data_IF_246095183788
#
_entry.id   IF_246095183788
#
_cell.length_a   1.000
_cell.length_b   1.000
_cell.length_c   1.000
_cell.angle_alpha   90.00
_cell.angle_beta   90.00
_cell.angle_gamma   90.00
#
_symmetry.space_group_name_H-M   'P 1'
#
loop_
_entity.id
_entity.type
_entity.pdbx_description
1 polymer ?
#
# COMPACT_ATOMS: atom_id res chain seq x y z
N UNK A 1 65.36 -17.14 52.99
CA UNK A 1 64.33 -18.09 52.70
C UNK A 1 62.80 -17.97 52.61
N UNK A 2 62.17 -18.90 52.14
CA UNK A 2 61.04 -18.90 51.83
C UNK A 2 59.86 -18.32 50.71
N UNK A 3 59.29 -18.23 50.14
CA UNK A 3 57.76 -18.91 48.99
C UNK A 3 56.47 -18.24 50.00
N UNK A 4 55.79 -17.71 48.91
CA UNK A 4 54.41 -17.37 48.90
C UNK A 4 54.38 -16.81 47.81
N UNK A 5 54.30 -17.28 46.84
CA UNK A 5 53.30 -17.91 45.64
C UNK A 5 51.72 -17.30 46.18
N UNK A 6 51.33 -16.91 44.41
CA UNK A 6 49.82 -16.59 44.58
C UNK A 6 49.21 -17.73 44.14
N UNK A 7 47.54 -18.11 44.27
CA UNK A 7 46.98 -17.34 43.23
C UNK A 7 45.58 -16.91 43.21
N UNK A 8 45.41 -16.19 42.61
CA UNK A 8 44.19 -16.31 41.78
C UNK A 8 42.71 -16.37 42.38
N UNK A 9 42.01 -14.85 41.98
CA UNK A 9 40.65 -15.35 41.89
C UNK A 9 40.23 -13.71 41.32
N UNK A 10 39.69 -13.77 40.33
CA UNK A 10 38.36 -13.39 39.93
C UNK A 10 37.60 -12.19 39.54
N UNK A 11 38.78 -11.21 38.75
CA UNK A 11 37.67 -9.98 38.30
C UNK A 11 37.06 -10.45 37.21
N UNK A 12 35.79 -11.23 37.04
CA UNK A 12 34.91 -11.48 36.37
C UNK A 12 35.46 -9.95 35.07
N UNK A 13 35.06 -10.11 34.02
CA UNK A 13 35.14 -9.25 32.68
C UNK A 13 33.39 -9.17 32.86
N UNK A 14 32.96 -7.65 33.70
CA UNK A 14 31.65 -7.43 33.50
C UNK A 14 30.53 -7.79 32.06
N UNK A 15 29.58 -9.23 32.21
CA UNK A 15 28.39 -9.02 31.26
C UNK A 15 28.28 -7.89 30.92
N UNK A 16 28.52 -6.42 30.59
CA UNK A 16 28.10 -5.53 30.15
C UNK A 16 28.37 -5.37 28.89
N UNK A 17 29.75 -5.54 28.52
CA UNK A 17 30.27 -5.50 27.47
C UNK A 17 29.89 -6.41 26.41
N UNK A 18 29.69 -7.80 26.51
CA UNK A 18 28.94 -8.37 25.79
C UNK A 18 27.52 -7.81 25.09
N UNK A 19 26.93 -7.03 25.74
CA UNK A 19 25.49 -6.56 25.21
C UNK A 19 25.68 -5.45 24.52
N UNK A 20 26.91 -4.78 24.12
CA UNK A 20 26.94 -3.31 23.49
C UNK A 20 27.76 -4.14 22.11
N UNK A 21 28.33 -5.24 22.01
CA UNK A 21 28.80 -5.11 20.71
C UNK A 21 27.65 -6.10 19.83
N UNK A 22 26.86 -7.05 20.52
CA UNK A 22 25.28 -7.42 20.13
C UNK A 22 24.54 -6.79 19.28
N UNK A 23 24.32 -5.29 19.80
CA UNK A 23 23.62 -4.18 19.48
C UNK A 23 24.05 -3.47 18.08
N UNK A 24 25.13 -3.33 17.78
CA UNK A 24 26.05 -2.51 16.49
C UNK A 24 25.89 -3.35 15.71
N UNK A 25 25.39 -4.50 15.46
CA UNK A 25 25.89 -5.33 14.56
C UNK A 25 24.54 -5.91 13.61
N UNK A 26 23.56 -5.00 14.43
CA UNK A 26 22.17 -5.47 13.63
C UNK A 26 21.50 -4.06 13.26
N UNK A 27 22.53 -3.12 12.64
CA UNK A 27 22.35 -2.32 11.79
C UNK A 27 22.92 -2.12 10.83
N UNK A 28 23.32 -2.97 9.85
CA UNK A 28 23.56 -3.00 8.34
C UNK A 28 23.10 -3.70 7.45
N UNK A 29 21.55 -3.90 7.68
CA UNK A 29 21.05 -4.22 6.84
C UNK A 29 20.56 -2.92 5.57
N UNK A 30 21.55 -3.19 4.90
CA UNK A 30 20.67 -1.89 3.52
C UNK A 30 19.35 -1.86 3.45
N UNK A 31 18.34 -1.01 3.99
CA UNK A 31 17.27 -0.59 3.71
C UNK A 31 16.65 -0.92 1.92
N UNK A 32 16.73 -1.83 1.27
CA UNK A 32 16.62 -2.06 -0.21
C UNK A 32 15.04 -2.01 -0.24
N UNK A 33 14.45 -1.66 0.31
CA UNK A 33 13.02 -1.11 0.62
C UNK A 33 12.50 0.17 -1.03
N UNK A 34 13.19 0.53 -1.33
CA UNK A 34 13.53 1.60 -2.07
C UNK A 34 13.64 1.45 -3.39
N UNK A 35 14.10 0.32 -3.67
CA UNK A 35 14.59 0.01 -5.41
C UNK A 35 13.34 -0.81 -6.03
N UNK A 36 12.22 -1.05 -5.35
CA UNK A 36 11.28 -2.03 -6.69
C UNK A 36 10.52 -0.95 -7.02
N UNK A 37 11.28 -0.55 -8.28
CA UNK A 37 10.32 -0.16 -9.85
C UNK A 37 8.95 -0.81 -8.90
N UNK A 38 7.94 0.31 -9.94
CA UNK A 38 7.00 0.26 -9.11
C UNK A 38 6.19 -1.08 -9.97
N UNK A 39 5.99 -2.16 -9.93
CA UNK A 39 5.41 -3.38 -10.51
C UNK A 39 4.25 -3.04 -11.74
N UNK A 40 4.88 -2.49 -12.88
CA UNK A 40 4.15 -2.58 -13.84
C UNK A 40 2.90 -3.56 -13.69
N UNK A 41 1.73 -2.96 -13.90
CA UNK A 41 0.63 -3.76 -13.51
C UNK A 41 0.42 -4.71 -15.09
N UNK A 42 0.74 -6.36 -14.52
CA UNK A 42 0.97 -7.51 -16.37
C UNK A 42 0.10 -6.96 -17.38
N UNK A 43 -1.28 -6.56 -17.14
CA UNK A 43 -2.12 -6.44 -18.48
C UNK A 43 -1.56 -4.87 -19.11
N UNK A 44 -0.92 -3.93 -18.43
CA UNK A 44 -0.52 -2.76 -19.43
C UNK A 44 0.48 -2.99 -20.13
N UNK A 45 1.78 -4.09 -19.77
CA UNK A 45 2.68 -4.96 -20.88
C UNK A 45 1.90 -5.60 -22.20
N UNK A 46 0.41 -6.37 -22.11
CA UNK A 46 0.21 -6.44 -23.13
C UNK A 46 -0.71 -5.29 -24.21
N UNK A 47 -0.90 -3.84 -23.60
CA UNK A 47 -1.29 -2.71 -24.34
C UNK A 47 -1.10 -2.47 -25.58
N UNK A 48 -1.73 -2.28 -26.50
CA UNK A 48 -1.04 -1.95 -27.63
C UNK A 48 -0.05 -0.50 -27.71
N UNK A 49 1.06 -0.03 -28.51
CA UNK A 49 1.70 0.39 -28.23
C UNK A 49 1.25 2.51 -28.82
N UNK A 50 0.46 3.08 -28.46
CA UNK A 50 -0.35 4.23 -28.92
C UNK A 50 0.18 5.14 -27.52
N UNK A 51 0.23 6.76 -27.81
CA UNK A 51 0.51 7.48 -27.13
C UNK A 51 -0.78 8.29 -26.35
N UNK A 52 -1.79 8.32 -26.97
CA UNK A 52 -2.79 8.77 -25.89
C UNK A 52 -3.27 7.37 -24.77
N UNK A 53 -3.00 6.51 -25.09
CA UNK A 53 -3.13 4.99 -24.04
C UNK A 53 -2.15 4.51 -23.42
N UNK A 54 -0.76 5.16 -23.35
CA UNK A 54 0.46 5.14 -22.52
C UNK A 54 0.19 6.13 -21.66
N UNK A 55 -0.28 7.43 -21.64
CA UNK A 55 -0.76 8.53 -20.98
C UNK A 55 -1.87 8.04 -19.78
N UNK A 56 -2.68 7.07 -20.69
CA UNK A 56 -3.75 7.18 -19.71
C UNK A 56 -3.27 5.67 -18.59
N UNK A 57 -2.01 4.77 -19.30
CA UNK A 57 -1.31 3.84 -18.50
C UNK A 57 -0.96 4.24 -17.63
N UNK A 58 -0.15 5.24 -17.49
CA UNK A 58 0.80 5.90 -16.51
C UNK A 58 -0.06 6.40 -15.40
N UNK A 59 -1.21 7.21 -16.38
CA UNK A 59 -2.07 7.63 -15.10
C UNK A 59 -2.55 6.54 -13.88
N UNK A 60 -3.01 5.54 -14.41
CA UNK A 60 -3.38 4.38 -13.45
C UNK A 60 -2.28 4.14 -12.80
N UNK A 61 -1.10 4.01 -13.28
CA UNK A 61 0.29 3.60 -12.39
C UNK A 61 0.65 4.31 -11.64
N UNK A 62 0.04 5.75 -11.60
CA UNK A 62 -0.26 6.71 -10.81
C UNK A 62 -0.70 6.91 -9.95
N UNK A 63 -2.20 6.10 -9.82
CA UNK A 63 -3.25 6.21 -8.99
C UNK A 63 -4.14 7.06 -8.99
N UNK A 64 -3.75 8.00 -10.69
CA UNK A 64 -5.09 8.94 -10.78
C UNK A 64 -6.02 8.34 -11.66
N UNK A 65 -7.08 7.85 -10.97
CA UNK A 65 -8.02 6.96 -11.50
C UNK A 65 -9.02 7.57 -12.13
N UNK A 66 -9.27 9.12 -11.57
CA UNK A 66 -9.95 9.88 -11.95
C UNK A 66 -9.70 10.61 -13.31
N UNK A 67 -8.56 10.48 -13.41
CA UNK A 67 -8.51 11.06 -15.01
C UNK A 67 -8.40 10.10 -16.24
N UNK A 68 -8.02 8.86 -15.80
CA UNK A 68 -8.32 7.71 -16.98
C UNK A 68 -9.68 7.20 -16.45
N UNK A 69 -11.00 7.76 -15.72
CA UNK A 69 -11.99 7.65 -15.82
C UNK A 69 -12.82 8.42 -16.56
N UNK A 70 -12.26 9.72 -16.87
CA UNK A 70 -12.87 10.94 -17.59
C UNK A 70 -12.28 10.77 -18.94
N UNK A 71 -10.82 10.06 -19.19
CA UNK A 71 -10.78 10.38 -20.98
C UNK A 71 -10.20 8.83 -21.62
N UNK A 72 -10.26 7.77 -20.78
CA UNK A 72 -10.33 6.97 -21.54
C UNK A 72 -11.78 6.36 -22.22
N UNK A 73 -12.96 6.87 -21.63
CA UNK A 73 -14.88 6.65 -22.73
C UNK A 73 -14.09 7.09 -24.18
N UNK A 74 -13.59 8.79 -24.25
CA UNK A 74 -12.84 9.32 -24.88
C UNK A 74 -12.36 8.80 -25.79
N UNK A 75 -11.31 8.06 -25.68
CA UNK A 75 -10.12 7.10 -25.94
C UNK A 75 -10.89 5.84 -27.14
N UNK A 76 -12.19 5.46 -26.36
CA UNK A 76 -12.80 4.14 -26.77
C UNK A 76 -14.10 4.88 -28.15
N UNK A 77 -14.35 5.42 -28.26
CA UNK A 77 -14.98 6.60 -29.23
C UNK A 77 -14.26 7.11 -30.29
N UNK A 78 -12.61 7.44 -29.87
CA UNK A 78 -12.01 8.62 -30.98
C UNK A 78 -11.22 8.21 -31.61
N UNK A 79 -10.63 6.36 -30.95
CA UNK A 79 -9.48 5.67 -31.24
C UNK A 79 -9.77 4.87 -33.08
N UNK A 80 -9.19 5.41 -34.09
CA UNK A 80 -9.03 4.67 -35.33
C UNK A 80 -8.91 3.16 -35.06
N UNK A 81 -7.84 2.81 -34.18
CA UNK A 81 -7.42 1.51 -34.20
C UNK A 81 -8.25 0.53 -32.68
N UNK A 82 -8.48 -0.62 -33.67
CA UNK A 82 -9.67 -1.24 -32.80
C UNK A 82 -8.90 -1.83 -31.58
N UNK A 83 -7.03 -2.38 -31.91
CA UNK A 83 -6.96 -2.42 -30.29
C UNK A 83 -6.16 -1.66 -29.36
N UNK A 84 -6.48 -0.26 -29.71
CA UNK A 84 -6.27 0.85 -28.59
C UNK A 84 -7.38 0.65 -27.96
N UNK A 85 -8.40 0.93 -28.63
CA UNK A 85 -10.07 0.59 -27.85
C UNK A 85 -10.53 -0.64 -27.04
N UNK A 86 -9.97 -1.71 -27.47
CA UNK A 86 -9.89 -2.92 -26.68
C UNK A 86 -9.03 -2.73 -25.86
N UNK A 87 -7.53 -1.98 -25.63
CA UNK A 87 -7.01 -1.42 -24.32
C UNK A 87 -7.48 -0.71 -23.37
N UNK A 88 -7.95 0.98 -24.11
CA UNK A 88 -9.11 1.31 -23.39
C UNK A 88 -9.97 1.02 -22.35
N UNK A 89 -10.67 -0.23 -23.39
CA UNK A 89 -12.03 -0.54 -22.41
C UNK A 89 -11.21 -1.58 -21.25
N UNK A 90 -9.82 -2.23 -21.60
CA UNK A 90 -9.52 -3.12 -20.27
C UNK A 90 -9.27 -2.26 -19.24
N UNK A 91 -8.33 -0.69 -19.34
CA UNK A 91 -8.62 -0.31 -18.35
C UNK A 91 -9.97 0.23 -17.76
N UNK A 92 -11.08 0.67 -18.71
CA UNK A 92 -12.22 1.16 -17.65
C UNK A 92 -12.25 -0.24 -16.92
N UNK A 93 -12.23 -1.46 -17.27
CA UNK A 93 -12.92 -2.85 -16.76
C UNK A 93 -12.51 -2.88 -15.26
N UNK A 94 -11.12 -2.55 -15.19
CA UNK A 94 -10.45 -2.20 -13.93
C UNK A 94 -10.64 -1.29 -13.03
N UNK A 95 -10.94 0.16 -13.72
CA UNK A 95 -11.68 0.85 -12.30
C UNK A 95 -12.62 1.20 -12.06
N UNK A 96 -13.68 0.33 -12.42
CA UNK A 96 -15.23 0.33 -11.99
C UNK A 96 -15.02 -0.69 -11.02
N UNK A 97 -15.45 0.75 -10.18
CA UNK A 97 -15.47 0.30 -8.28
C UNK A 97 -16.54 -0.91 -8.20
N UNK A 98 -16.10 -1.83 -7.62
CA UNK A 98 -17.32 -3.33 -7.21
C UNK A 98 -18.45 -2.84 -6.20
N UNK A 99 -19.85 -2.73 -7.24
CA UNK A 99 -20.90 -2.70 -7.16
C UNK A 99 -21.12 -3.12 -5.49
N UNK A 100 -20.29 -4.08 -5.10
CA UNK A 100 -20.72 -4.42 -3.58
C UNK A 100 -20.14 -3.42 -2.59
N UNK A 101 -19.11 -2.58 -2.65
CA UNK A 101 -18.45 -1.75 -2.20
C UNK A 101 -19.13 -0.49 -1.67
N UNK A 102 -19.96 -0.37 -3.05
CA UNK A 102 -21.31 0.87 -2.94
C UNK A 102 -22.49 0.43 -1.98
N UNK A 103 -22.75 -0.98 -2.02
CA UNK A 103 -23.84 -1.50 -1.33
C UNK A 103 -23.38 -1.21 0.18
N UNK A 104 -22.46 -1.83 0.66
CA UNK A 104 -21.50 -1.73 1.66
C UNK A 104 -21.34 -0.62 2.06
N UNK A 105 -20.81 0.64 1.29
CA UNK A 105 -20.57 1.95 2.19
C UNK A 105 -22.17 2.69 2.51
N UNK A 106 -23.06 2.61 1.50
CA UNK A 106 -25.11 2.64 1.76
C UNK A 106 -25.43 2.00 2.95
N UNK A 107 -24.88 1.01 3.27
CA UNK A 107 -25.16 -0.07 4.43
C UNK A 107 -24.57 0.73 5.68
N UNK A 108 -23.23 0.85 5.33
CA UNK A 108 -22.47 1.74 7.11
C UNK A 108 -22.75 2.99 7.25
N UNK A 109 -23.48 3.77 6.24
CA UNK A 109 -23.64 5.09 6.47
C UNK A 109 -25.15 4.61 7.15
N UNK A 110 -26.02 4.15 6.84
CA UNK A 110 -27.39 3.58 7.37
C UNK A 110 -27.57 3.25 8.73
N UNK A 111 -26.15 1.81 8.72
CA UNK A 111 -26.43 1.55 10.29
C UNK A 111 -25.43 2.87 11.42
N UNK A 112 -24.84 3.01 11.11
CA UNK A 112 -23.79 4.42 11.46
C UNK A 112 -25.87 5.91 11.71
N UNK A 113 -25.75 6.34 11.12
CA UNK A 113 -27.02 6.85 11.50
C UNK A 113 -28.23 6.27 12.51
N UNK A 114 -28.77 4.85 12.07
CA UNK A 114 -29.31 4.57 12.91
C UNK A 114 -28.82 3.93 14.46
N UNK A 115 -27.78 3.88 14.59
CA UNK A 115 -27.01 3.64 15.90
C UNK A 115 -27.01 5.15 16.52
N UNK A 116 -26.78 6.07 15.54
CA UNK A 116 -26.52 7.32 16.23
C UNK A 116 -28.15 8.13 16.64
N UNK A 117 -28.93 7.95 15.80
CA UNK A 117 -30.10 7.75 16.10
C UNK A 117 -31.08 7.74 17.39
N UNK A 118 -30.28 6.24 17.76
CA UNK A 118 -30.92 5.20 18.75
C UNK A 118 -30.24 5.50 20.03
N UNK A 119 -28.49 6.38 19.57
CA UNK A 119 -28.00 6.38 21.07
C UNK A 119 -28.30 8.26 21.47
N UNK A 120 -29.02 8.69 21.01
CA UNK A 120 -29.82 10.25 20.76
C UNK A 120 -30.67 10.03 21.56
N UNK A 121 -31.84 9.07 21.25
CA UNK A 121 -33.06 8.90 21.62
C UNK A 121 -33.26 8.56 22.96
N UNK A 122 -32.00 7.19 23.24
CA UNK A 122 -31.67 6.72 24.88
C UNK A 122 -31.39 7.69 25.83
N UNK A 123 -30.51 8.58 25.15
CA UNK A 123 -30.05 9.30 26.19
C UNK A 123 -30.55 10.64 26.71
N UNK A 124 -31.67 11.27 25.73
CA UNK A 124 -32.44 11.98 25.98
C UNK A 124 -33.94 11.84 26.61
N UNK A 125 -33.77 10.38 26.75
CA UNK A 125 -34.50 9.47 28.03
C UNK A 125 -35.05 9.36 29.27
N UNK A 126 -33.61 9.93 29.86
CA UNK A 126 -33.17 9.58 31.40
C UNK A 126 -32.93 11.17 32.28
N UNK A 127 -33.52 12.29 31.79
CA UNK A 127 -33.68 13.25 32.04
C UNK A 127 -34.93 13.73 32.55
#
# INVERSE_FOLDING_TARGET
MSSSDAPERADAPSSAEASATASAEREAAPSDRSSRAPHRARFLETLPPHPELTALAEAFERGNYARVRAEAPRLVETAEDEAVRDGARELLRRLEPDPLMKLLLGLAIVLLLAVTAFAYTTSHGHG
#
